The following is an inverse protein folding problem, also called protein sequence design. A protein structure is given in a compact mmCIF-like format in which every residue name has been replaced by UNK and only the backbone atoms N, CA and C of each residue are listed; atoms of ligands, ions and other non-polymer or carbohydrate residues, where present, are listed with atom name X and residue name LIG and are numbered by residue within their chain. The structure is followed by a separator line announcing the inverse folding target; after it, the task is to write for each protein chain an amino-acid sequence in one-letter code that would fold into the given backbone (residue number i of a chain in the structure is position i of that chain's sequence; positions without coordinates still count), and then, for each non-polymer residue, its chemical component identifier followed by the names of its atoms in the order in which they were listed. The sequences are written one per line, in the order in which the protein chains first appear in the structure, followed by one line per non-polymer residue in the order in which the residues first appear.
data_IF_323157785834
#
_entry.id   IF_323157785834
#
_cell.length_a   1.000
_cell.length_b   1.000
_cell.length_c   1.000
_cell.angle_alpha   90.00
_cell.angle_beta   90.00
_cell.angle_gamma   90.00
#
_symmetry.space_group_name_H-M   'P 1'
#
loop_
_entity.id
_entity.type
_entity.pdbx_description
1 polymer ?
#
# COMPACT_ATOMS: atom_id res chain seq x y z
N UNK A 1 62.43 0.07 -24.24
CA UNK A 1 61.12 -1.22 -23.80
C UNK A 1 59.78 -1.04 -22.93
N UNK A 2 59.91 0.51 -22.13
CA UNK A 2 59.10 0.60 -21.44
C UNK A 2 58.01 1.77 -21.63
N UNK A 3 57.57 2.25 -23.24
CA UNK A 3 56.75 2.72 -23.72
C UNK A 3 55.45 1.77 -24.53
N UNK A 4 55.82 0.64 -24.40
CA UNK A 4 54.55 0.15 -24.58
C UNK A 4 54.11 -0.35 -23.33
N UNK A 5 54.72 -0.61 -22.69
CA UNK A 5 53.93 -1.26 -20.98
C UNK A 5 52.93 -0.39 -20.68
N UNK A 6 53.62 1.26 -20.83
CA UNK A 6 52.34 2.34 -20.15
C UNK A 6 51.22 2.91 -20.97
N UNK A 7 51.43 2.55 -22.41
CA UNK A 7 50.18 2.54 -23.70
C UNK A 7 49.07 1.70 -22.84
N UNK A 8 49.04 0.78 -22.37
CA UNK A 8 48.69 -0.75 -22.47
C UNK A 8 47.94 -0.36 -20.80
N UNK A 9 48.62 0.54 -19.76
CA UNK A 9 47.78 0.48 -18.26
C UNK A 9 47.26 1.96 -18.24
N UNK A 10 47.21 3.08 -19.39
CA UNK A 10 46.45 4.00 -19.70
C UNK A 10 45.28 3.30 -20.30
N UNK A 11 45.54 2.49 -21.23
CA UNK A 11 43.72 1.68 -22.01
C UNK A 11 43.23 1.19 -20.74
N UNK A 12 43.57 0.40 -20.05
CA UNK A 12 42.98 -0.86 -18.55
C UNK A 12 42.42 0.37 -18.05
N UNK A 13 42.98 1.09 -17.66
CA UNK A 13 42.30 2.59 -16.33
C UNK A 13 41.62 3.37 -17.19
N UNK A 14 41.28 3.55 -18.34
CA UNK A 14 40.62 3.95 -19.10
C UNK A 14 39.13 3.30 -18.97
N UNK A 15 38.69 1.70 -19.65
CA UNK A 15 38.45 0.67 -19.54
C UNK A 15 37.16 0.63 -17.73
N UNK A 16 38.48 0.37 -17.26
CA UNK A 16 37.92 0.38 -15.41
C UNK A 16 37.15 1.36 -15.57
N UNK A 17 37.30 2.70 -15.75
CA UNK A 17 36.34 4.05 -15.38
C UNK A 17 35.45 3.78 -16.37
N UNK A 18 35.24 3.20 -17.27
CA UNK A 18 34.33 3.60 -18.07
C UNK A 18 32.82 1.92 -17.20
N UNK A 19 33.56 1.09 -16.99
CA UNK A 19 32.62 0.06 -16.39
C UNK A 19 32.25 0.44 -15.19
N UNK A 20 32.97 1.11 -14.36
CA UNK A 20 32.80 1.60 -12.88
C UNK A 20 31.15 3.11 -13.15
N UNK A 21 31.21 3.41 -14.62
CA UNK A 21 30.19 4.45 -14.82
C UNK A 21 29.23 3.98 -15.36
N UNK A 22 29.04 2.75 -16.27
CA UNK A 22 27.97 1.76 -16.48
C UNK A 22 27.54 1.38 -14.92
N UNK A 23 28.34 0.65 -14.24
CA UNK A 23 27.77 0.25 -13.33
C UNK A 23 26.81 0.89 -12.48
N UNK A 24 27.43 2.53 -12.51
CA UNK A 24 26.53 3.19 -11.38
C UNK A 24 25.21 3.37 -12.21
N UNK A 25 25.25 3.90 -13.10
CA UNK A 25 23.74 4.14 -14.30
C UNK A 25 22.96 2.91 -13.57
N UNK A 26 23.08 1.56 -13.76
CA UNK A 26 22.34 0.70 -13.11
C UNK A 26 21.94 0.53 -11.98
N UNK A 27 22.65 1.22 -11.30
CA UNK A 27 22.34 1.31 -10.07
C UNK A 27 21.12 2.35 -9.38
N UNK A 28 21.23 3.65 -10.34
CA UNK A 28 20.36 4.69 -10.30
C UNK A 28 18.75 4.45 -10.83
N UNK A 29 18.91 3.47 -11.96
CA UNK A 29 17.25 2.55 -12.46
C UNK A 29 17.02 2.07 -11.12
N UNK A 30 16.76 1.97 -10.32
CA UNK A 30 15.55 1.35 -9.53
C UNK A 30 14.51 2.01 -9.50
N UNK A 31 13.74 2.10 -10.90
CA UNK A 31 12.48 2.03 -11.04
C UNK A 31 11.43 1.36 -10.35
N UNK A 32 11.73 1.61 -9.06
CA UNK A 32 10.27 1.07 -8.14
C UNK A 32 9.21 0.75 -8.85
N UNK A 33 8.65 -0.93 -8.92
CA UNK A 33 7.64 -0.53 -9.50
C UNK A 33 6.49 0.39 -9.50
N UNK A 34 5.89 0.52 -10.17
CA UNK A 34 5.38 1.96 -10.57
C UNK A 34 4.20 2.03 -9.43
N UNK A 35 4.23 2.78 -8.44
CA UNK A 35 3.46 1.98 -6.26
C UNK A 35 1.71 2.82 -7.07
N UNK A 36 1.37 3.17 -8.31
CA UNK A 36 0.97 3.48 -8.39
C UNK A 36 -0.81 2.62 -9.22
N UNK A 37 0.10 1.75 -9.59
CA UNK A 37 -0.77 0.92 -10.66
C UNK A 37 -0.80 -0.46 -9.85
N UNK A 38 -0.33 -0.77 -9.24
CA UNK A 38 -0.63 -2.35 -8.00
C UNK A 38 -1.57 -1.95 -7.01
N UNK A 39 -2.07 -1.02 -6.42
CA UNK A 39 -2.88 -1.00 -5.29
C UNK A 39 -4.27 -1.30 -5.99
N UNK A 40 -5.22 -0.99 -6.49
CA UNK A 40 -6.47 -1.65 -7.12
C UNK A 40 -7.27 -2.78 -7.06
N UNK A 41 -5.91 -3.48 -7.57
CA UNK A 41 -6.11 -4.72 -7.42
C UNK A 41 -5.86 -6.10 -5.70
N UNK A 42 -5.72 -5.05 -4.84
CA UNK A 42 -5.18 -5.86 -3.56
C UNK A 42 -6.49 -5.19 -2.72
N UNK A 43 -7.68 -4.37 -2.89
CA UNK A 43 -8.56 -4.70 -2.23
C UNK A 43 -9.47 -5.53 -2.24
N UNK A 44 -9.50 -6.73 -3.00
CA UNK A 44 -10.01 -8.34 -3.01
C UNK A 44 -9.12 -8.78 -2.12
N UNK A 45 -8.22 -8.91 -1.79
CA UNK A 45 -7.25 -9.72 -0.62
C UNK A 45 -7.93 -9.11 0.85
N UNK A 46 -8.12 -7.88 1.13
CA UNK A 46 -8.92 -7.41 2.66
C UNK A 46 -10.11 -8.63 2.79
N UNK A 47 -9.89 -8.86 3.94
CA UNK A 47 -10.87 -9.85 4.69
C UNK A 47 -11.16 -8.94 5.98
N UNK A 48 -12.31 -9.33 6.55
CA UNK A 48 -13.14 -8.55 7.88
C UNK A 48 -12.12 -9.44 8.86
N UNK A 49 -11.61 -8.66 9.75
CA UNK A 49 -10.41 -9.17 11.39
C UNK A 49 -8.96 -8.46 10.97
N UNK A 50 -9.09 -8.03 10.38
CA UNK A 50 -7.57 -7.43 9.34
C UNK A 50 -7.69 -5.95 10.49
N UNK A 51 -6.14 -5.84 11.23
CA UNK A 51 -5.74 -4.28 11.67
C UNK A 51 -5.48 -3.45 10.47
N UNK A 52 -5.79 -1.99 10.75
CA UNK A 52 -5.31 -1.18 10.48
C UNK A 52 -4.09 -0.99 9.77
N UNK A 53 -3.13 -1.46 10.47
CA UNK A 53 -1.57 -1.68 9.48
C UNK A 53 -1.37 -2.69 8.75
N UNK A 54 -2.26 -3.69 8.76
CA UNK A 54 -2.33 -4.51 7.77
C UNK A 54 -3.23 -4.31 6.49
N UNK A 55 -4.52 -3.12 6.91
CA UNK A 55 -4.71 -2.80 5.76
C UNK A 55 -3.92 -1.71 4.88
N UNK A 56 -2.90 -1.01 6.00
CA UNK A 56 -2.18 0.37 5.20
C UNK A 56 -0.96 -0.58 4.54
N UNK A 57 -0.56 -1.55 4.84
CA UNK A 57 0.74 -2.24 4.14
C UNK A 57 -0.22 -3.09 2.65
N UNK A 58 -1.50 -3.05 3.01
CA UNK A 58 -1.83 -4.08 1.67
C UNK A 58 -2.37 -2.84 0.68
N UNK A 59 -2.68 -1.81 1.10
CA UNK A 59 -3.55 -0.77 -0.11
C UNK A 59 -3.19 0.91 0.39
N UNK A 60 -2.18 0.60 1.15
CA UNK A 60 -1.71 2.23 1.64
C UNK A 60 -2.41 3.29 2.22
N UNK A 61 -1.88 3.94 2.57
CA UNK A 61 -2.71 5.27 3.33
C UNK A 61 -4.25 5.71 2.67
N UNK A 62 -5.08 6.08 3.18
CA UNK A 62 -6.12 6.46 2.91
C UNK A 62 -6.32 8.02 2.38
N UNK A 63 -7.43 8.24 1.49
CA UNK A 63 -7.35 10.13 1.15
C UNK A 63 -8.13 10.64 2.17
N UNK A 64 -9.25 10.20 3.19
CA UNK A 64 -9.97 10.44 3.93
C UNK A 64 -10.29 9.24 5.10
N UNK A 65 -10.33 9.99 6.34
CA UNK A 65 -10.25 9.06 7.97
C UNK A 65 -11.31 10.05 8.51
N UNK A 66 -12.87 9.28 8.19
CA UNK A 66 -13.87 9.82 9.25
C UNK A 66 -14.33 8.56 10.57
N UNK A 67 -14.19 9.03 11.71
CA UNK A 67 -13.85 8.92 13.05
C UNK A 67 -15.31 9.07 13.75
N UNK A 68 -16.15 8.26 14.07
CA UNK A 68 -17.60 8.08 15.13
C UNK A 68 -17.90 7.30 15.92
N UNK A 69 -17.98 7.61 17.52
CA UNK A 69 -18.25 7.04 18.23
C UNK A 69 -20.03 6.59 18.28
N UNK A 70 -20.18 4.81 17.80
CA UNK A 70 -21.22 4.48 18.02
C UNK A 70 -21.77 3.83 19.53
N UNK A 71 -22.78 3.99 19.64
CA UNK A 71 -23.72 2.63 20.84
C UNK A 71 -23.53 1.91 20.70
N UNK A 72 -23.00 0.96 21.96
CA UNK A 72 -22.45 1.39 23.18
C UNK A 72 -21.41 2.30 23.54
N UNK A 73 -20.45 1.38 23.04
CA UNK A 73 -18.99 1.88 23.29
C UNK A 73 -18.13 1.57 22.24
N UNK A 74 -18.37 1.65 21.00
CA UNK A 74 -17.61 1.64 19.99
C UNK A 74 -17.31 2.71 19.06
N UNK A 75 -16.15 2.19 18.71
CA UNK A 75 -15.19 3.55 17.72
C UNK A 75 -14.88 2.88 16.06
N UNK A 76 -15.98 3.38 15.61
CA UNK A 76 -16.12 3.39 14.10
C UNK A 76 -15.37 4.10 13.24
N UNK A 77 -14.79 4.07 12.36
CA UNK A 77 -13.57 4.62 11.79
C UNK A 77 -14.27 3.99 9.89
N UNK A 78 -14.30 5.20 9.87
CA UNK A 78 -14.11 4.78 7.91
C UNK A 78 -13.18 5.36 7.24
N UNK A 79 -12.51 4.64 6.39
CA UNK A 79 -11.44 5.25 5.53
C UNK A 79 -12.28 4.97 4.48
N UNK A 80 -11.63 6.24 3.05
CA UNK A 80 -12.22 6.34 2.02
C UNK A 80 -10.98 6.37 0.89
N UNK A 81 -11.05 5.97 0.24
CA UNK A 81 -9.97 5.59 -0.78
C UNK A 81 -10.37 6.41 -2.19
N UNK A 82 -10.03 7.18 -2.78
CA UNK A 82 -10.07 7.47 -4.30
C UNK A 82 -9.06 7.14 -5.23
N UNK A 83 -9.53 5.89 -5.98
CA UNK A 83 -8.97 5.03 -7.07
C UNK A 83 -8.96 6.12 -8.19
N UNK A 84 -7.68 6.49 -8.91
CA UNK A 84 -7.60 6.41 -10.12
C UNK A 84 -7.96 5.66 -10.71
N UNK A 85 -9.11 5.47 -11.88
CA UNK A 85 -9.44 4.59 -12.66
C UNK A 85 -8.13 4.92 -13.47
N UNK A 86 -7.90 3.73 -14.21
CA UNK A 86 -6.90 3.34 -15.45
C UNK A 86 -7.30 3.98 -17.10
N UNK A 87 -8.58 4.26 -16.96
CA UNK A 87 -9.08 5.21 -18.09
C UNK A 87 -8.59 6.72 -18.11
N UNK A 88 -7.64 7.05 -18.95
CA UNK A 88 -7.60 8.90 -18.39
C UNK A 88 -8.45 9.36 -18.67
N UNK A 89 -10.22 8.70 -19.73
CA UNK A 89 -11.47 9.35 -19.99
C UNK A 89 -11.91 9.39 -18.62
N UNK A 90 -11.76 8.85 -17.79
CA UNK A 90 -12.76 8.94 -16.24
C UNK A 90 -12.82 9.82 -15.54
N UNK A 91 -11.06 10.56 -15.53
CA UNK A 91 -10.23 11.06 -14.82
C UNK A 91 -11.29 12.41 -13.59
N UNK A 92 -13.22 12.44 -14.06
CA UNK A 92 -13.69 13.53 -12.95
C UNK A 92 -14.48 12.62 -12.56
N UNK A 93 -14.54 11.37 -12.17
CA UNK A 93 -15.07 10.49 -11.78
C UNK A 93 -14.33 9.32 -10.99
N UNK A 94 -13.52 9.63 -9.94
CA UNK A 94 -12.14 8.64 -9.23
C UNK A 94 -13.68 7.90 -8.60
N UNK A 95 -12.80 6.15 -8.67
CA UNK A 95 -13.64 5.09 -8.08
C UNK A 95 -13.46 5.40 -6.49
N UNK A 96 -14.46 5.33 -6.04
CA UNK A 96 -14.09 5.60 -4.26
C UNK A 96 -14.54 4.16 -4.07
N UNK A 97 -13.87 3.78 -2.83
CA UNK A 97 -13.51 2.70 -1.79
C UNK A 97 -13.96 2.90 -0.79
N UNK A 98 -14.60 2.11 0.03
CA UNK A 98 -14.93 2.12 1.62
C UNK A 98 -14.24 1.39 2.85
N UNK A 99 -13.30 1.75 3.72
CA UNK A 99 -12.94 0.35 4.24
C UNK A 99 -14.13 0.88 5.49
N UNK A 100 -14.37 0.33 6.50
CA UNK A 100 -14.57 0.07 7.79
C UNK A 100 -14.05 -0.47 8.87
N UNK A 101 -13.80 -0.27 9.76
CA UNK A 101 -13.10 -0.37 11.07
C UNK A 101 -13.39 -0.09 12.71
N UNK A 102 -14.43 -1.25 13.29
CA UNK A 102 -14.78 -1.19 14.31
C UNK A 102 -13.61 -1.59 15.57
N UNK A 103 -13.35 -0.98 16.08
CA UNK A 103 -12.26 -0.75 17.56
C UNK A 103 -11.01 -1.05 16.70
N UNK A 104 -10.42 -0.77 15.58
CA UNK A 104 -9.29 -0.71 15.48
C UNK A 104 -9.16 -1.92 14.46
N UNK A 105 -10.20 -2.91 14.04
CA UNK A 105 -10.05 -4.07 12.99
C UNK A 105 -11.61 -3.88 12.00
N UNK A 106 -10.84 -4.06 11.10
CA UNK A 106 -11.74 -4.22 9.45
C UNK A 106 -12.93 -5.22 9.70
N UNK A 107 -13.98 -4.70 9.64
CA UNK A 107 -15.39 -5.01 9.62
C UNK A 107 -16.21 -5.34 7.57
N UNK A 108 -15.84 -4.23 7.53
CA UNK A 108 -16.43 -4.32 5.81
C UNK A 108 -15.76 -3.71 5.30
N UNK A 109 -15.60 -4.17 3.66
CA UNK A 109 -15.47 -3.25 2.65
C UNK A 109 -17.19 -2.75 1.48
N UNK A 110 -16.62 -1.47 1.28
CA UNK A 110 -17.74 -0.95 0.72
C UNK A 110 -19.22 -1.02 1.32
N UNK A 111 -19.32 -1.46 2.34
CA UNK A 111 -20.77 -1.38 3.10
C UNK A 111 -21.54 -0.09 2.38
N UNK A 112 -23.07 -0.47 1.73
CA UNK A 112 -23.78 0.35 1.50
C UNK A 112 -23.88 1.38 2.70
N UNK A 113 -24.17 1.18 3.80
CA UNK A 113 -24.02 2.14 4.79
C UNK A 113 -22.89 1.76 6.03
N UNK A 114 -21.88 2.89 6.43
CA UNK A 114 -20.59 2.61 7.15
C UNK A 114 -21.03 2.87 8.45
N UNK A 115 -22.19 2.96 9.00
CA UNK A 115 -22.68 3.19 10.17
C UNK A 115 -23.66 2.20 10.57
N UNK A 116 -23.57 1.41 9.87
CA UNK A 116 -25.22 0.07 10.13
C UNK A 116 -24.67 -0.85 11.53
N UNK A 117 -25.55 -0.84 12.13
CA UNK A 117 -25.46 -1.51 13.72
C UNK A 117 -24.86 -3.14 13.26
N UNK A 118 -25.36 -3.15 12.03
CA UNK A 118 -24.90 -4.59 11.46
C UNK A 118 -23.44 -5.15 11.18
N UNK A 119 -23.09 -3.92 11.14
CA UNK A 119 -21.16 -4.40 10.71
C UNK A 119 -20.71 -4.52 11.92
N UNK A 120 -21.54 -5.17 13.01
CA UNK A 120 -20.41 -5.61 14.30
C UNK A 120 -19.15 -6.81 13.72
N UNK A 121 -18.17 -6.88 14.10
CA UNK A 121 -17.27 -7.54 14.24
C UNK A 121 -17.92 -8.94 15.12
N UNK A 122 -18.04 -10.46 13.82
CA UNK A 122 -18.42 -11.68 14.48
C UNK A 122 -17.96 -11.43 15.89
N UNK A 123 -18.73 -11.72 16.78
CA UNK A 123 -18.49 -11.83 18.15
C UNK A 123 -16.99 -12.42 18.48
N UNK A 124 -16.06 -12.70 18.90
CA UNK A 124 -15.27 -13.15 19.31
C UNK A 124 -15.85 -14.06 20.67
N UNK A 125 -16.02 -14.95 20.54
CA UNK A 125 -15.98 -15.89 21.78
C UNK A 125 -15.66 -15.40 22.72
N UNK A 126 -16.51 -15.03 24.01
CA UNK A 126 -16.22 -14.25 25.02
C UNK A 126 -15.15 -15.96 25.67
N UNK A 127 -13.81 -15.40 26.75
CA UNK A 127 -13.32 -16.07 27.09
C UNK A 127 -14.23 -16.68 28.73
N UNK A 128 -15.68 -16.92 28.57
CA UNK A 128 -16.20 -17.45 30.00
C UNK A 128 -16.64 -18.96 30.03
N UNK A 129 -15.15 -19.48 30.22
CA UNK A 129 -15.11 -20.65 31.47
C UNK A 129 -13.93 -20.98 31.68
N UNK A 130 -13.49 -20.29 33.04
CA UNK A 130 -13.14 -20.50 33.71
C UNK A 130 -13.15 -20.24 35.42
N UNK A 131 -14.13 -20.93 35.79
CA UNK A 131 -14.01 -20.27 37.16
C UNK A 131 -13.96 -21.86 38.02
#
# INVERSE_FOLDING_TARGET
MNDRRQKTEWRKIGHASAVIGLLLLFMVGCGGPSYRFYKATWFGKLKPGLSREAVKELVGEPAEINRRQMSPEELREVWVYHLKDLNPQNHLYPSLRMIVFSNGTMVALDPHDPYSSQLSPAASPSVEAAK
#
